data_IF_208472748607
#
_entry.id   IF_208472748607
#
_cell.length_a   1.000
_cell.length_b   1.000
_cell.length_c   1.000
_cell.angle_alpha   90.00
_cell.angle_beta   90.00
_cell.angle_gamma   90.00
#
_symmetry.space_group_name_H-M   'P 1'
#
loop_
_entity.id
_entity.type
_entity.pdbx_description
1 polymer ?
#
# COMPACT_ATOMS: atom_id res chain seq x y z
N UNK A 1 -5.77 5.25 17.80
CA UNK A 1 -6.24 4.40 16.90
C UNK A 1 -6.52 5.77 15.86
N UNK A 2 -6.05 5.52 14.46
CA UNK A 2 -6.50 6.18 13.10
C UNK A 2 -7.52 5.71 12.33
N UNK A 3 -8.34 6.64 11.52
CA UNK A 3 -8.93 5.51 10.74
C UNK A 3 -8.35 6.15 9.04
N UNK A 4 -7.26 6.76 9.05
CA UNK A 4 -6.69 7.15 7.81
C UNK A 4 -5.06 6.96 8.17
N UNK A 5 -4.29 6.24 7.37
CA UNK A 5 -2.91 5.87 7.20
C UNK A 5 -2.51 6.04 5.59
N UNK A 6 -0.75 5.98 5.74
CA UNK A 6 -0.44 5.67 4.61
C UNK A 6 0.26 3.84 4.60
N UNK A 7 -0.10 3.42 3.31
CA UNK A 7 0.79 2.27 3.44
C UNK A 7 1.52 2.46 2.09
N UNK A 8 2.59 1.90 2.34
CA UNK A 8 3.83 1.61 1.26
C UNK A 8 3.75 -0.08 0.77
N UNK A 9 4.17 0.26 -0.89
CA UNK A 9 4.04 -0.92 -1.73
C UNK A 9 5.20 -0.64 -2.45
N UNK A 10 6.04 -1.53 -2.22
CA UNK A 10 7.49 -2.38 -3.00
C UNK A 10 7.29 -2.29 -4.21
N UNK A 11 7.71 -1.60 -5.16
CA UNK A 11 7.33 -2.01 -6.75
C UNK A 11 8.57 -2.66 -7.22
N UNK A 12 8.49 -3.73 -8.09
CA UNK A 12 9.51 -4.44 -8.65
C UNK A 12 10.86 -3.56 -9.96
N UNK A 13 11.90 -3.45 -10.02
CA UNK A 13 12.56 -2.69 -10.86
C UNK A 13 12.14 -2.10 -12.15
N UNK A 14 10.71 -2.59 -12.48
CA UNK A 14 10.21 -2.40 -14.05
C UNK A 14 9.63 -0.86 -13.63
N UNK A 15 9.14 -0.39 -15.11
CA UNK A 15 8.79 1.04 -14.88
C UNK A 15 6.99 0.54 -14.87
N UNK A 16 6.56 0.46 -13.81
CA UNK A 16 4.60 0.20 -13.53
C UNK A 16 4.76 2.09 -13.04
N UNK A 17 3.24 1.74 -13.68
CA UNK A 17 2.60 2.75 -13.33
C UNK A 17 2.22 2.22 -11.58
N UNK A 18 2.26 2.83 -10.54
CA UNK A 18 2.05 2.63 -9.28
C UNK A 18 0.07 2.50 -9.23
N UNK A 19 -0.10 3.65 -9.98
CA UNK A 19 -0.99 3.99 -9.65
C UNK A 19 -2.13 3.09 -10.04
N UNK A 20 -1.64 1.71 -10.93
CA UNK A 20 -2.64 0.86 -11.26
C UNK A 20 -2.57 -0.38 -10.43
N UNK A 21 -1.89 -0.10 -9.05
CA UNK A 21 -2.27 -1.46 -8.21
C UNK A 21 -3.58 -1.45 -7.73
N UNK A 22 -3.70 -2.21 -7.42
CA UNK A 22 -5.22 -1.98 -5.89
C UNK A 22 -5.01 -2.81 -5.14
N UNK A 23 -5.30 -2.42 -3.83
CA UNK A 23 -5.54 -2.46 -2.72
C UNK A 23 -6.60 -2.95 -1.79
N UNK A 24 -6.69 -4.08 -1.05
CA UNK A 24 -7.50 -4.67 -0.68
C UNK A 24 -7.66 -5.02 1.28
N UNK A 25 -8.59 -4.93 1.26
CA UNK A 25 -9.10 -5.38 2.75
C UNK A 25 -10.73 -5.17 3.03
N UNK A 26 -10.70 -6.02 4.20
CA UNK A 26 -12.26 -6.27 4.34
C UNK A 26 -12.86 -5.24 4.97
N UNK A 27 -12.14 -4.42 5.45
CA UNK A 27 -12.76 -3.18 5.91
C UNK A 27 -12.22 -1.80 5.22
N UNK A 28 -11.82 -2.18 3.87
CA UNK A 28 -10.93 -0.88 3.21
C UNK A 28 -12.47 -0.13 3.08
N UNK A 29 -12.39 1.38 3.06
CA UNK A 29 -13.00 2.09 2.69
C UNK A 29 -12.44 2.68 1.80
N UNK A 30 -11.46 3.50 1.45
CA UNK A 30 -10.77 3.58 0.31
C UNK A 30 -9.24 3.79 0.07
N UNK A 31 -8.84 3.25 -1.11
CA UNK A 31 -7.13 3.22 -1.27
C UNK A 31 -6.84 3.74 -2.75
N UNK A 32 -5.96 5.16 -2.11
CA UNK A 32 -5.54 6.15 -3.29
C UNK A 32 -4.30 6.33 -3.43
N UNK A 33 -3.27 6.13 -4.66
CA UNK A 33 -2.01 6.34 -4.85
C UNK A 33 -1.84 7.95 -4.37
N UNK A 34 -0.86 8.14 -3.47
CA UNK A 34 -0.26 9.51 -3.40
C UNK A 34 1.03 10.27 -3.85
N UNK A 35 1.81 8.72 -3.47
CA UNK A 35 3.61 9.76 -4.04
C UNK A 35 4.44 8.40 -4.01
N UNK A 36 5.27 8.57 -5.54
CA UNK A 36 6.38 7.32 -4.92
C UNK A 36 7.77 7.82 -4.37
N UNK A 37 8.24 7.57 -3.87
CA UNK A 37 9.87 7.23 -3.25
C UNK A 37 10.85 6.54 -3.74
N UNK A 38 11.75 6.82 -3.27
CA UNK A 38 13.39 5.28 -3.39
C UNK A 38 14.23 5.91 -2.25
N UNK A 39 14.51 4.60 -2.08
CA UNK A 39 15.49 4.73 -0.49
C UNK A 39 15.95 3.42 -0.80
N UNK A 40 17.33 3.65 -0.84
CA UNK A 40 18.42 2.74 -0.43
C UNK A 40 18.63 2.02 -1.85
N UNK A 41 18.01 2.50 -3.17
CA UNK A 41 17.83 1.51 -4.45
C UNK A 41 16.73 1.11 -4.77
N UNK A 42 15.85 0.91 -3.74
CA UNK A 42 14.49 0.36 -3.72
C UNK A 42 13.11 1.32 -4.04
N UNK A 43 12.58 1.38 -5.15
CA UNK A 43 11.49 2.02 -5.28
C UNK A 43 10.12 1.67 -4.64
N UNK A 44 9.35 2.32 -4.18
CA UNK A 44 8.01 2.22 -3.36
C UNK A 44 6.97 3.75 -3.30
N UNK A 45 5.57 3.04 -3.95
CA UNK A 45 4.52 3.53 -3.87
C UNK A 45 3.97 3.98 -2.49
N UNK A 46 3.63 5.24 -2.13
CA UNK A 46 2.34 5.55 -0.67
C UNK A 46 1.06 5.65 -1.32
N UNK A 47 0.62 4.99 -0.48
CA UNK A 47 -0.98 5.02 -0.92
C UNK A 47 -1.78 5.42 0.20
N UNK A 48 -2.69 6.47 0.06
CA UNK A 48 -3.83 6.98 1.07
C UNK A 48 -4.68 6.07 1.46
N UNK A 49 -4.56 5.67 2.63
CA UNK A 49 -6.18 4.23 3.05
C UNK A 49 -6.24 4.70 4.14
N UNK A 50 -8.13 4.53 3.34
CA UNK A 50 -8.90 5.16 4.50
C UNK A 50 -9.78 3.52 5.14
N UNK A 51 -10.18 3.52 6.27
CA UNK A 51 -10.86 2.66 7.02
C UNK A 51 -12.19 2.84 7.08
N UNK A 52 -13.25 2.15 7.19
CA UNK A 52 -14.66 1.89 7.42
C UNK A 52 -14.50 2.08 8.84
N UNK A 53 -13.87 1.76 9.69
CA UNK A 53 -13.49 1.51 11.21
C UNK A 53 -12.01 2.30 11.82
N UNK A 54 -11.85 2.68 12.93
CA UNK A 54 -10.79 2.93 13.48
C UNK A 54 -9.73 1.70 13.81
N UNK A 55 -8.27 1.70 13.61
CA UNK A 55 -7.63 0.71 13.86
C UNK A 55 -6.30 1.36 14.26
N UNK A 56 -6.06 0.24 15.32
CA UNK A 56 -4.53 0.54 15.25
C UNK A 56 -3.66 -0.39 14.66
N UNK A 57 -2.88 0.52 13.84
CA UNK A 57 -2.19 0.64 12.47
C UNK A 57 -0.77 -0.98 12.89
N UNK A 58 -0.55 -1.33 13.98
CA UNK A 58 0.25 -2.49 14.09
C UNK A 58 -0.59 -3.75 14.04
N UNK A 59 -1.90 -3.96 14.29
CA UNK A 59 -2.51 -4.58 13.63
C UNK A 59 -2.82 -5.00 12.43
N UNK A 60 -2.52 -4.35 11.38
CA UNK A 60 -2.69 -4.25 9.91
C UNK A 60 -1.39 -4.39 8.93
N UNK A 61 -0.59 -4.60 9.94
CA UNK A 61 1.22 -5.10 9.42
C UNK A 61 0.34 -6.72 8.38
N UNK A 62 0.95 -6.87 7.15
CA UNK A 62 0.66 -7.99 6.50
C UNK A 62 -0.69 -8.52 6.42
N UNK A 63 -1.74 -7.28 6.72
CA UNK A 63 -3.26 -7.83 6.12
C UNK A 63 -3.92 -7.19 5.33
N UNK A 64 -2.96 -6.39 4.39
CA UNK A 64 -2.99 -6.02 3.04
C UNK A 64 -3.26 -6.43 1.93
N UNK A 65 -4.27 -7.11 0.97
CA UNK A 65 -3.94 -7.85 -0.43
C UNK A 65 -3.65 -6.35 -1.05
N UNK A 66 -2.27 -6.90 -1.93
CA UNK A 66 -2.45 -6.15 -2.94
C UNK A 66 -1.82 -6.71 -4.40
N UNK A 67 -2.30 -6.17 -5.26
CA UNK A 67 -2.63 -6.66 -6.38
C UNK A 67 -2.51 -5.96 -7.83
N UNK A 68 -1.64 -6.33 -8.54
CA UNK A 68 -1.64 -5.74 -10.44
C UNK A 68 -1.78 -6.44 -11.28
N UNK A 69 -2.85 -5.61 -12.68
CA UNK A 69 -3.32 -6.93 -13.64
C UNK A 69 -2.12 -7.71 -14.43
N UNK A 70 -0.90 -6.82 -14.51
CA UNK A 70 0.14 -6.89 -15.38
C UNK A 70 0.95 -7.68 -15.14
N UNK A 71 1.74 -7.42 -13.62
CA UNK A 71 2.79 -8.23 -13.15
C UNK A 71 2.86 -8.90 -11.58
N UNK A 72 3.13 -9.74 -11.41
CA UNK A 72 3.25 -10.26 -9.93
C UNK A 72 3.77 -9.78 -8.77
N UNK A 73 3.47 -9.41 -7.53
CA UNK A 73 3.63 -8.37 -6.65
C UNK A 73 4.66 -8.60 -5.65
N UNK A 74 6.12 -9.03 -6.10
CA UNK A 74 6.94 -9.60 -5.45
C UNK A 74 7.46 -9.35 -3.69
N UNK A 75 6.48 -8.18 -3.34
CA UNK A 75 6.57 -8.04 -2.00
C UNK A 75 5.60 -6.93 -1.72
N UNK A 76 4.91 -7.54 -0.54
CA UNK A 76 4.30 -5.94 -0.20
C UNK A 76 3.95 -5.51 1.60
N UNK A 77 4.69 -4.42 2.04
CA UNK A 77 4.80 -4.20 3.67
C UNK A 77 4.72 -2.84 3.91
N UNK A 78 3.53 -3.14 4.89
CA UNK A 78 2.79 -2.22 5.25
C UNK A 78 3.69 -1.39 6.41
N UNK A 79 4.08 -0.25 5.93
CA UNK A 79 4.91 0.66 6.56
C UNK A 79 4.36 2.04 7.12
N UNK A 80 4.26 2.25 8.42
CA UNK A 80 2.89 3.20 8.94
C UNK A 80 4.13 4.23 9.82
N UNK A 81 4.21 5.55 9.26
CA UNK A 81 4.47 6.35 10.12
C UNK A 81 3.81 6.54 11.45
#
# INVERSE_FOLDING_TARGET
>A
MKKEFHLTIFLPDSPIDPSQYSVKHTDLKSASFLNLGSEEGYTFAIYKVEMTKPYDVKTLEGNFCVTHPDVEVTGTDVFID
#
